data_IF_790387158032
#
_entry.id   IF_790387158032
#
_cell.length_a   1.000
_cell.length_b   1.000
_cell.length_c   1.000
_cell.angle_alpha   90.00
_cell.angle_beta   90.00
_cell.angle_gamma   90.00
#
_symmetry.space_group_name_H-M   'P 1'
#
loop_
_entity.id
_entity.type
_entity.pdbx_description
1 polymer ?
#
# COMPACT_ATOMS: atom_id res chain seq x y z
N UNK A 1 10.06 21.72 5.35
CA UNK A 1 8.72 21.62 4.31
C UNK A 1 8.72 23.24 4.55
N UNK A 2 8.88 24.13 6.19
CA UNK A 2 8.65 25.37 5.91
C UNK A 2 9.10 26.54 4.88
N UNK A 3 10.30 25.92 4.25
CA UNK A 3 10.59 26.95 3.36
C UNK A 3 10.17 26.29 1.94
N UNK A 4 9.63 25.22 1.81
CA UNK A 4 9.49 24.73 0.42
C UNK A 4 8.21 25.62 -0.53
N UNK A 5 8.54 25.68 -1.82
CA UNK A 5 7.71 26.55 -2.42
C UNK A 5 6.37 25.89 -2.81
N UNK A 6 5.30 26.95 -2.98
CA UNK A 6 3.80 26.50 -2.90
C UNK A 6 3.80 25.67 -4.14
N UNK A 7 3.75 24.77 -4.78
CA UNK A 7 3.65 23.44 -5.83
C UNK A 7 2.02 23.59 -6.09
N UNK A 8 1.45 23.77 -5.34
CA UNK A 8 0.12 23.34 -5.92
C UNK A 8 -1.40 24.23 -4.92
N UNK A 9 -2.55 24.10 -5.89
CA UNK A 9 -3.73 24.75 -4.90
C UNK A 9 -4.86 23.78 -5.33
N UNK A 10 -5.92 24.10 -4.23
CA UNK A 10 -7.16 23.33 -4.72
C UNK A 10 -7.80 23.82 -5.98
N UNK A 11 -7.76 23.11 -6.94
CA UNK A 11 -8.53 23.74 -7.96
C UNK A 11 -10.13 23.42 -8.28
N UNK A 12 -11.26 23.99 -9.06
CA UNK A 12 -12.79 23.33 -8.70
C UNK A 12 -12.48 22.45 -10.02
N UNK A 13 -13.14 20.92 -9.83
CA UNK A 13 -13.03 19.62 -10.48
C UNK A 13 -14.87 19.36 -10.90
N UNK A 14 -15.66 19.92 -10.93
CA UNK A 14 -16.95 19.36 -11.24
C UNK A 14 -17.32 20.10 -10.21
N UNK A 15 -18.35 18.99 -9.44
CA UNK A 15 -18.81 19.52 -8.17
C UNK A 15 -17.90 19.56 -6.57
N UNK A 16 -16.50 18.58 -7.21
CA UNK A 16 -15.33 18.75 -6.11
C UNK A 16 -14.00 19.43 -6.48
N UNK A 17 -13.11 19.19 -5.53
CA UNK A 17 -11.92 19.90 -4.78
C UNK A 17 -10.65 19.22 -5.23
N UNK A 18 -9.71 19.21 -6.56
CA UNK A 18 -8.64 18.66 -6.29
C UNK A 18 -7.42 19.33 -6.35
N UNK A 19 -6.54 18.76 -5.26
CA UNK A 19 -5.27 19.37 -5.25
C UNK A 19 -4.47 19.40 -6.37
N UNK A 20 -4.41 20.34 -6.97
CA UNK A 20 -3.72 20.78 -8.53
C UNK A 20 -2.12 21.27 -8.65
N UNK A 21 -1.54 20.33 -8.96
CA UNK A 21 0.17 20.47 -8.43
C UNK A 21 0.95 20.79 -9.82
N UNK A 22 2.05 21.64 -9.86
CA UNK A 22 2.78 21.54 -10.72
C UNK A 22 4.21 21.25 -10.75
N UNK A 23 4.28 19.88 -11.62
CA UNK A 23 5.75 19.70 -11.37
C UNK A 23 7.18 20.55 -11.76
N UNK A 24 7.18 21.16 -12.16
CA UNK A 24 7.78 22.28 -12.40
C UNK A 24 8.00 23.01 -11.14
N UNK A 25 7.22 23.46 -10.09
CA UNK A 25 7.57 24.09 -9.30
C UNK A 25 8.36 23.01 -8.01
N UNK A 26 8.07 22.06 -8.45
CA UNK A 26 9.42 21.23 -7.31
C UNK A 26 10.65 20.99 -7.34
N UNK A 27 11.11 21.56 -6.15
CA UNK A 27 12.35 21.86 -6.57
C UNK A 27 13.09 21.54 -4.51
N UNK A 28 14.59 21.20 -4.72
CA UNK A 28 15.02 20.92 -3.75
C UNK A 28 14.49 18.85 -3.40
N UNK A 29 15.50 19.32 -2.55
CA UNK A 29 15.15 17.42 -1.65
C UNK A 29 15.40 17.98 -0.07
N UNK A 30 14.16 17.61 0.41
CA UNK A 30 14.40 17.52 2.05
C UNK A 30 14.33 16.31 2.14
N UNK A 31 15.43 15.93 3.36
CA UNK A 31 15.27 14.60 4.22
C UNK A 31 14.38 14.73 5.55
N UNK A 32 13.43 14.08 5.80
CA UNK A 32 12.42 14.05 6.60
C UNK A 32 12.45 12.45 7.19
N UNK A 33 12.68 12.30 8.67
CA UNK A 33 12.63 11.71 9.82
C UNK A 33 11.30 10.63 9.63
N UNK A 34 11.47 9.27 9.44
CA UNK A 34 10.39 8.01 10.08
C UNK A 34 9.36 9.03 11.10
N UNK A 35 9.99 9.08 12.08
CA UNK A 35 9.38 9.91 13.16
C UNK A 35 8.09 11.19 13.04
N UNK A 36 8.87 12.28 11.96
CA UNK A 36 7.64 13.39 11.65
C UNK A 36 6.54 12.48 11.09
N UNK A 37 6.17 11.75 10.78
CA UNK A 37 5.11 11.10 10.33
C UNK A 37 3.92 10.15 11.28
N UNK A 38 5.23 9.24 11.97
CA UNK A 38 4.84 8.36 12.71
C UNK A 38 4.81 8.15 14.47
N UNK A 39 4.50 7.40 14.80
CA UNK A 39 4.29 7.19 16.55
C UNK A 39 6.02 6.58 16.84
N UNK A 40 6.22 5.73 17.40
CA UNK A 40 7.33 5.04 17.93
C UNK A 40 7.35 3.93 17.00
N UNK A 41 8.54 3.31 16.69
CA UNK A 41 8.78 1.79 16.16
C UNK A 41 8.78 0.79 16.31
N UNK A 42 7.95 -0.07 16.57
CA UNK A 42 8.01 -1.62 16.96
C UNK A 42 8.78 -2.47 15.67
N UNK A 43 9.58 -3.27 16.40
CA UNK A 43 10.80 -4.76 15.53
C UNK A 43 9.62 -6.04 16.09
N UNK A 44 8.84 -5.80 15.63
CA UNK A 44 8.35 -7.53 15.90
C UNK A 44 8.78 -8.85 15.50
N UNK A 45 9.39 -9.76 16.05
CA UNK A 45 9.88 -11.48 15.78
C UNK A 45 9.03 -12.01 15.63
N UNK A 46 8.53 -12.66 14.22
CA UNK A 46 7.11 -13.38 14.46
C UNK A 46 8.40 -14.81 14.82
N UNK A 47 7.12 -15.99 15.17
CA UNK A 47 7.31 -17.09 15.66
C UNK A 47 7.90 -18.07 14.78
N UNK A 48 9.18 -18.65 15.32
CA UNK A 48 10.05 -19.25 14.29
C UNK A 48 9.69 -20.84 13.96
N UNK A 49 8.55 -21.38 15.04
CA UNK A 49 8.34 -23.06 14.66
C UNK A 49 8.18 -22.95 12.92
N UNK A 50 8.36 -24.06 12.69
CA UNK A 50 7.77 -24.29 11.08
C UNK A 50 6.76 -24.09 10.25
N UNK A 51 6.02 -24.32 11.33
CA UNK A 51 4.09 -24.01 10.56
C UNK A 51 3.70 -22.50 10.69
N UNK A 52 4.74 -21.81 11.32
CA UNK A 52 5.07 -20.68 11.28
C UNK A 52 5.23 -19.21 10.44
N UNK A 53 6.57 -20.09 9.78
CA UNK A 53 7.79 -19.79 8.68
C UNK A 53 7.01 -18.80 7.07
N UNK A 54 7.08 -18.02 7.32
CA UNK A 54 6.62 -16.88 6.27
C UNK A 54 7.96 -16.96 5.22
N UNK A 55 7.37 -15.98 4.34
CA UNK A 55 8.37 -15.12 3.26
C UNK A 55 8.10 -13.61 3.47
N UNK A 56 9.00 -13.08 2.60
CA UNK A 56 8.93 -11.58 2.54
C UNK A 56 7.27 -11.41 1.24
N UNK A 57 6.61 -11.49 2.05
CA UNK A 57 5.77 -10.89 1.69
C UNK A 57 4.69 -9.51 2.06
N UNK A 58 3.46 -9.05 1.72
CA UNK A 58 2.73 -7.64 2.46
C UNK A 58 2.27 -8.42 3.63
N UNK A 59 1.99 -7.51 4.24
CA UNK A 59 1.70 -7.37 5.69
C UNK A 59 0.50 -6.58 6.22
N UNK A 60 -0.46 -7.06 6.56
CA UNK A 60 -1.27 -5.92 7.16
C UNK A 60 -1.60 -5.90 8.44
N UNK A 61 -1.76 -4.68 9.06
CA UNK A 61 -1.31 -4.58 10.31
C UNK A 61 -3.13 -3.86 11.50
N UNK A 62 -3.33 -3.91 12.41
CA UNK A 62 -4.57 -4.09 13.24
C UNK A 62 -4.03 -3.76 14.40
N UNK A 63 -4.55 -3.05 15.75
CA UNK A 63 -4.15 -2.87 16.57
C UNK A 63 -3.82 -4.15 17.44
N UNK A 64 -4.09 -5.40 17.48
CA UNK A 64 -3.55 -6.77 18.01
C UNK A 64 -3.43 -7.71 17.31
N UNK A 65 -3.46 -7.12 15.93
CA UNK A 65 -2.66 -8.57 15.18
C UNK A 65 -1.81 -7.99 14.04
N UNK A 66 -1.21 -8.76 13.47
CA UNK A 66 -0.22 -9.43 12.35
C UNK A 66 -0.78 -10.20 11.09
N UNK A 67 -1.01 -9.32 9.93
CA UNK A 67 -1.57 -11.02 8.82
C UNK A 67 -0.97 -10.54 7.92
N UNK A 68 -0.23 -11.79 7.84
CA UNK A 68 1.52 -11.99 6.71
C UNK A 68 0.58 -12.48 5.41
N UNK A 69 0.37 -11.77 4.36
CA UNK A 69 0.16 -12.28 3.08
C UNK A 69 0.50 -13.95 2.55
N UNK A 70 -0.01 -14.34 2.37
CA UNK A 70 0.03 -16.01 1.69
C UNK A 70 0.58 -15.68 0.14
N UNK A 71 1.84 -16.61 -0.18
CA UNK A 71 2.52 -16.74 -1.53
C UNK A 71 2.92 -18.21 -1.45
N UNK A 72 2.28 -19.01 -2.40
CA UNK A 72 2.60 -20.04 -2.95
C UNK A 72 3.79 -21.00 -2.74
N UNK A 73 4.35 -22.04 -1.65
CA UNK A 73 3.03 -22.78 -1.09
C UNK A 73 2.21 -22.43 0.09
N UNK A 74 2.59 -21.15 1.06
CA UNK A 74 2.39 -21.04 2.10
C UNK A 74 0.75 -20.20 2.31
N UNK A 75 0.06 -20.95 2.81
CA UNK A 75 -1.38 -19.53 3.28
C UNK A 75 -1.12 -18.21 3.82
N UNK A 76 -1.96 -17.17 4.04
CA UNK A 76 -1.52 -16.43 4.75
C UNK A 76 -1.67 -17.29 6.16
N UNK A 77 -0.65 -16.03 7.22
CA UNK A 77 -1.04 -16.34 8.46
C UNK A 77 -1.28 -15.76 9.39
N UNK A 78 -1.70 -15.73 10.68
CA UNK A 78 -2.27 -14.24 11.71
C UNK A 78 -1.22 -15.11 12.70
N UNK A 79 -0.82 -13.75 13.16
CA UNK A 79 0.21 -13.52 14.38
C UNK A 79 -0.34 -12.61 15.22
N UNK A 80 -0.46 -12.69 16.85
CA UNK A 80 -0.89 -11.72 17.37
C UNK A 80 0.38 -10.58 17.37
N UNK A 81 0.05 -9.41 18.06
CA UNK A 81 0.94 -8.21 17.95
C UNK A 81 2.69 -8.43 19.12
N UNK A 82 2.60 -9.56 19.13
CA UNK A 82 3.94 -9.85 20.04
C UNK A 82 4.49 -10.58 18.87
N UNK A 83 3.90 -11.15 18.10
CA UNK A 83 5.05 -12.47 17.07
C UNK A 83 4.71 -13.38 17.03
N UNK A 84 3.27 -13.82 18.26
CA UNK A 84 2.84 -15.39 18.63
C UNK A 84 2.23 -16.00 17.19
N UNK A 85 2.85 -17.05 16.72
CA UNK A 85 1.46 -17.74 15.60
C UNK A 85 -0.03 -18.07 16.23
N UNK A 86 -0.72 -17.73 15.75
CA UNK A 86 -2.25 -18.19 15.83
C UNK A 86 -2.76 -19.28 14.98
N UNK A 87 -2.96 -18.88 13.86
CA UNK A 87 -3.18 -19.73 12.64
C UNK A 87 -2.80 -19.94 11.74
N UNK A 88 -3.27 -20.51 10.49
CA UNK A 88 -3.60 -20.16 9.21
C UNK A 88 -4.48 -19.94 8.58
N UNK A 89 -4.50 -18.85 7.93
CA UNK A 89 -6.06 -18.49 7.09
C UNK A 89 -6.42 -19.09 5.74
N UNK A 90 -7.25 -20.04 5.83
CA UNK A 90 -7.41 -21.00 4.75
C UNK A 90 -6.40 -21.61 3.89
N UNK A 91 -6.54 -22.15 3.02
CA UNK A 91 -5.12 -23.00 2.64
C UNK A 91 -5.00 -22.41 1.05
N UNK A 92 -3.88 -23.05 0.33
CA UNK A 92 -3.54 -23.25 -0.73
C UNK A 92 -4.23 -24.51 -1.61
N UNK A 93 -5.12 -24.16 -2.71
CA UNK A 93 -6.16 -25.04 -2.97
C UNK A 93 -6.91 -24.59 -3.84
N UNK A 94 -8.25 -25.24 -4.29
CA UNK A 94 -9.49 -24.68 -5.26
C UNK A 94 -10.69 -25.23 -4.75
N UNK A 95 -10.70 -25.75 -3.43
CA UNK A 95 -11.89 -26.34 -2.73
C UNK A 95 -12.46 -25.14 -1.92
N UNK A 96 -13.39 -25.42 -1.23
CA UNK A 96 -14.70 -23.93 -0.83
C UNK A 96 -13.49 -23.36 0.45
N UNK A 97 -12.99 -22.40 0.62
CA UNK A 97 -12.58 -21.81 1.52
C UNK A 97 -10.79 -21.63 1.28
N UNK A 98 -10.66 -22.36 -0.01
CA UNK A 98 -9.08 -22.45 -0.24
C UNK A 98 -8.96 -21.17 -1.39
N UNK A 99 -7.72 -21.09 -1.91
CA UNK A 99 -7.31 -20.13 -2.80
C UNK A 99 -5.80 -20.26 -3.39
N UNK A 100 -5.16 -19.93 -4.59
CA UNK A 100 -4.07 -20.08 -5.31
C UNK A 100 -3.55 -18.42 -5.26
N UNK A 101 -4.41 -17.92 -5.48
CA UNK A 101 -3.70 -16.32 -5.83
C UNK A 101 -4.42 -15.21 -5.54
N UNK A 102 -3.92 -14.06 -4.25
CA UNK A 102 -4.58 -13.53 -3.58
C UNK A 102 -4.23 -12.07 -4.32
N UNK A 103 -5.21 -11.20 -4.51
CA UNK A 103 -5.01 -9.50 -4.87
C UNK A 103 -5.06 -8.83 -4.01
N UNK A 104 -5.92 -9.05 -2.75
CA UNK A 104 -6.37 -8.11 -2.18
C UNK A 104 -6.23 -8.87 -0.98
N UNK A 105 -6.71 -8.26 0.33
CA UNK A 105 -7.06 -8.65 1.26
C UNK A 105 -6.84 -7.41 2.66
N UNK A 106 -8.48 -8.00 3.15
CA UNK A 106 -8.73 -7.17 4.65
C UNK A 106 -8.77 -7.70 5.94
N UNK A 107 -8.14 -6.87 7.03
CA UNK A 107 -8.22 -7.63 8.37
C UNK A 107 -9.20 -6.48 8.92
N UNK A 108 -10.28 -7.18 9.39
CA UNK A 108 -11.55 -6.41 9.87
C UNK A 108 -11.28 -6.87 11.83
N UNK A 109 -10.74 -6.22 12.10
CA UNK A 109 -10.67 -7.14 13.62
C UNK A 109 -11.86 -6.96 14.39
N UNK A 110 -12.42 -5.68 14.25
CA UNK A 110 -13.27 -5.18 15.36
C UNK A 110 -14.63 -5.49 14.90
N UNK A 111 -14.65 -6.68 13.74
CA UNK A 111 -15.63 -7.49 13.47
C UNK A 111 -15.36 -9.05 13.51
N UNK A 112 -14.28 -9.59 13.88
CA UNK A 112 -13.60 -10.72 13.89
C UNK A 112 -13.62 -11.23 12.49
N UNK A 113 -13.42 -10.61 11.50
CA UNK A 113 -12.75 -10.71 10.11
C UNK A 113 -11.83 -10.84 9.39
N UNK A 114 -12.02 -11.63 8.65
CA UNK A 114 -10.96 -11.76 7.45
C UNK A 114 -11.20 -11.87 5.83
N UNK A 115 -11.23 -11.21 5.52
CA UNK A 115 -11.88 -11.01 3.91
C UNK A 115 -10.51 -10.80 2.81
N UNK A 116 -10.19 -12.28 2.23
CA UNK A 116 -9.51 -12.64 1.23
C UNK A 116 -10.23 -12.62 -0.55
N UNK A 117 -9.43 -11.71 -1.17
CA UNK A 117 -10.21 -11.23 -2.88
C UNK A 117 -9.24 -12.11 -3.68
N UNK A 118 -9.39 -13.37 -3.96
CA UNK A 118 -8.38 -14.08 -4.64
C UNK A 118 -8.63 -13.37 -6.53
N UNK A 119 -8.02 -13.89 -6.85
CA UNK A 119 -7.21 -12.87 -8.79
C UNK A 119 -8.94 -13.35 -9.31
N UNK A 120 -9.20 -12.77 -9.98
CA UNK A 120 -10.53 -13.04 -11.21
C UNK A 120 -11.66 -13.18 -10.78
N UNK A 121 -11.60 -13.39 -9.24
CA UNK A 121 -12.92 -13.88 -8.53
C UNK A 121 -13.77 -13.16 -8.82
N UNK A 122 -15.17 -14.42 -8.26
CA UNK A 122 -16.51 -13.76 -8.32
C UNK A 122 -17.15 -14.20 -6.43
N UNK A 123 -16.12 -14.09 -5.64
CA UNK A 123 -16.83 -13.84 -4.21
C UNK A 123 -15.64 -13.84 -3.42
N UNK A 124 -15.61 -13.01 -2.33
CA UNK A 124 -14.62 -12.95 -1.46
C UNK A 124 -15.02 -13.66 -0.85
N UNK A 125 -14.02 -14.45 0.12
CA UNK A 125 -13.56 -15.92 1.20
C UNK A 125 -13.42 -14.72 2.55
N UNK A 126 -13.83 -15.39 3.42
CA UNK A 126 -14.06 -14.71 4.42
C UNK A 126 -14.21 -15.99 5.68
N UNK A 127 -13.37 -15.41 6.57
CA UNK A 127 -12.93 -16.15 7.53
C UNK A 127 -13.24 -15.34 8.95
N UNK A 128 -13.08 -15.66 9.96
CA UNK A 128 -12.69 -15.93 11.38
C UNK A 128 -11.41 -15.57 11.76
N UNK A 129 -11.20 -14.68 12.62
CA UNK A 129 -9.74 -14.77 13.67
C UNK A 129 -9.24 -15.94 13.79
N UNK A 130 -9.85 -16.93 14.18
CA UNK A 130 -9.65 -18.25 14.76
C UNK A 130 -9.39 -19.08 13.07
N UNK A 131 -9.62 -18.62 11.87
CA UNK A 131 -9.24 -19.42 10.63
C UNK A 131 -10.34 -20.38 10.20
N UNK A 132 -11.24 -19.97 11.10
CA UNK A 132 -12.70 -21.22 10.60
C UNK A 132 -13.55 -19.98 8.84
N UNK A 133 -13.88 -21.09 8.30
CA UNK A 133 -13.79 -20.47 6.93
C UNK A 133 -15.64 -19.85 7.26
N UNK A 134 -16.07 -19.01 6.70
CA UNK A 134 -17.47 -18.27 7.16
C UNK A 134 -18.12 -17.91 5.92
N UNK A 135 -19.29 -18.00 5.42
CA UNK A 135 -19.91 -18.12 4.17
C UNK A 135 -19.35 -16.69 3.44
N UNK A 136 -19.01 -16.96 2.21
CA UNK A 136 -18.37 -16.27 1.59
C UNK A 136 -18.61 -14.85 1.30
N UNK A 137 -18.80 -13.87 0.51
CA UNK A 137 -19.61 -12.78 -0.04
C UNK A 137 -19.71 -12.71 -1.52
N UNK A 138 -20.84 -13.13 -2.17
CA UNK A 138 -20.87 -12.81 -3.81
C UNK A 138 -20.48 -11.55 -4.72
N UNK A 139 -19.90 -11.67 -5.50
CA UNK A 139 -19.93 -10.53 -6.43
C UNK A 139 -20.48 -10.45 -7.32
N UNK A 140 -20.61 -9.02 -7.30
CA UNK A 140 -21.62 -8.90 -8.43
C UNK A 140 -21.06 -8.89 -9.93
N UNK A 141 -19.83 -8.63 -9.87
CA UNK A 141 -18.81 -9.24 -11.25
C UNK A 141 -18.15 -9.63 -10.85
N UNK A 142 -16.71 -10.23 -11.58
CA UNK A 142 -15.78 -10.87 -11.52
C UNK A 142 -14.52 -10.13 -11.88
N UNK A 143 -13.61 -9.95 -10.70
CA UNK A 143 -12.68 -9.06 -10.23
C UNK A 143 -11.24 -9.86 -10.48
N UNK A 144 -10.43 -9.34 -11.57
CA UNK A 144 -9.18 -9.89 -12.39
C UNK A 144 -8.43 -8.96 -11.61
N UNK A 145 -8.57 -7.69 -11.03
CA UNK A 145 -7.14 -6.77 -10.19
C UNK A 145 -8.32 -5.67 -9.29
N UNK A 146 -8.32 -6.34 -7.97
CA UNK A 146 -9.69 -5.08 -7.88
C UNK A 146 -8.92 -4.77 -6.25
N UNK A 147 -9.38 -3.20 -5.89
CA UNK A 147 -9.37 -2.86 -4.67
C UNK A 147 -10.90 -3.33 -3.71
N UNK A 148 -10.93 -3.23 -2.64
CA UNK A 148 -12.12 -3.47 -2.08
C UNK A 148 -12.29 -2.88 -0.47
N UNK A 149 -13.66 -2.71 0.16
CA UNK A 149 -13.43 -2.61 1.44
C UNK A 149 -15.24 -2.95 1.81
N UNK A 150 -15.42 -3.67 2.79
CA UNK A 150 -16.70 -4.34 3.69
C UNK A 150 -16.64 -3.55 4.78
N UNK A 151 -18.11 -2.85 4.83
CA UNK A 151 -18.69 -2.14 5.76
C UNK A 151 -20.04 -3.17 6.06
N UNK A 152 -19.67 -3.70 7.02
CA UNK A 152 -20.80 -5.02 7.74
C UNK A 152 -21.53 -4.52 8.29
N UNK A 153 -21.76 -2.98 8.98
CA UNK A 153 -22.40 -2.47 9.68
C UNK A 153 -23.86 -1.93 8.86
N UNK A 154 -23.16 -0.72 7.60
CA UNK A 154 -23.92 -0.68 6.92
C UNK A 154 -24.05 -1.58 5.46
N UNK A 155 -23.77 -3.02 5.67
CA UNK A 155 -24.43 -3.83 4.60
C UNK A 155 -24.08 -4.05 3.42
N UNK A 156 -22.66 -3.34 3.39
CA UNK A 156 -22.16 -2.73 1.89
C UNK A 156 -21.12 -3.61 1.55
N UNK A 157 -20.41 -3.62 0.27
CA UNK A 157 -19.05 -3.85 -0.23
C UNK A 157 -18.92 -3.11 -1.30
N UNK A 158 -17.43 -2.05 -1.19
CA UNK A 158 -17.34 -1.51 -2.59
C UNK A 158 -16.24 -2.26 -2.76
N UNK A 159 -15.98 -2.08 -4.17
CA UNK A 159 -14.82 -2.71 -5.14
C UNK A 159 -14.48 -1.09 -6.19
N UNK A 160 -13.19 -1.11 -6.37
CA UNK A 160 -12.47 -0.55 -7.38
C UNK A 160 -11.92 -1.54 -8.43
N UNK A 161 -12.10 -1.81 -9.60
CA UNK A 161 -10.96 -2.56 -10.12
C UNK A 161 -10.28 -2.15 -11.07
N UNK A 162 -9.05 -2.77 -11.60
CA UNK A 162 -8.61 -2.39 -13.21
C UNK A 162 -9.46 -2.42 -14.39
N UNK A 163 -9.60 -1.13 -14.94
CA UNK A 163 -10.69 -1.49 -15.79
C UNK A 163 -9.71 -1.96 -17.00
N UNK A 164 -9.68 -2.88 -17.62
CA UNK A 164 -9.14 -3.40 -18.73
C UNK A 164 -10.56 -2.94 -19.80
N UNK A 165 -10.27 -3.17 -21.33
CA UNK A 165 -10.91 -2.88 -22.13
C UNK A 165 -12.09 -4.05 -22.09
N UNK A 166 -13.07 -2.85 -22.20
CA UNK A 166 -14.83 -4.13 -21.95
C UNK A 166 -15.17 -4.25 -20.80
N UNK A 167 -14.41 -3.95 -19.53
CA UNK A 167 -14.86 -4.02 -18.52
C UNK A 167 -16.20 -3.18 -18.51
N UNK A 168 -16.87 -4.04 -17.26
CA UNK A 168 -18.43 -3.36 -17.43
C UNK A 168 -18.46 -1.89 -16.32
N UNK A 169 -17.55 -1.86 -15.73
CA UNK A 169 -16.96 -0.92 -14.50
C UNK A 169 -15.86 -0.67 -13.93
N UNK A 170 -15.95 0.47 -13.85
CA UNK A 170 -14.61 1.05 -12.88
C UNK A 170 -14.95 0.63 -11.45
N UNK A 171 -15.85 0.36 -10.70
CA UNK A 171 -16.25 0.87 -9.44
C UNK A 171 -17.53 0.58 -9.27
N UNK A 172 -18.21 -0.08 -8.12
CA UNK A 172 -19.36 -0.49 -7.38
C UNK A 172 -19.74 -0.48 -6.04
N UNK A 173 -20.15 -0.16 -5.92
CA UNK A 173 -21.15 -0.58 -4.49
C UNK A 173 -22.35 -1.72 -4.55
N UNK A 174 -22.25 -2.58 -3.84
CA UNK A 174 -23.02 -4.27 -3.68
C UNK A 174 -23.58 -4.39 -2.39
N UNK A 175 -24.70 -5.03 -2.02
CA UNK A 175 -24.66 -5.63 -0.66
C UNK A 175 -24.17 -6.48 0.26
N UNK A 176 -24.19 -7.53 0.76
CA UNK A 176 -23.11 -8.61 1.01
C UNK A 176 -23.80 -9.50 0.53
N UNK A 177 -25.23 -9.84 -0.17
CA UNK A 177 -25.78 -10.81 -1.42
C UNK A 177 -25.36 -10.79 -2.65
N UNK A 178 -24.55 -9.86 -3.15
CA UNK A 178 -23.90 -9.77 -4.08
C UNK A 178 -24.74 -8.53 -4.90
N UNK A 179 -26.37 -8.08 -4.24
CA UNK A 179 -26.66 -6.96 -5.31
C UNK A 179 -26.35 -5.74 -5.51
N UNK A 180 -26.64 -5.39 -6.78
CA UNK A 180 -25.55 -4.27 -7.52
C UNK A 180 -26.23 -3.18 -6.69
N UNK A 181 -26.17 -2.20 -5.64
CA UNK A 181 -26.36 -1.07 -5.41
C UNK A 181 -26.16 0.54 -6.07
N UNK A 182 -24.63 0.16 -6.79
CA UNK A 182 -24.67 1.24 -7.78
C UNK A 182 -23.57 1.16 -8.65
N UNK A 183 -22.83 1.59 -9.77
CA UNK A 183 -21.21 1.85 -10.10
C UNK A 183 -21.42 2.86 -11.22
N UNK A 184 -19.80 2.27 -11.30
CA UNK A 184 -19.24 3.98 -12.41
C UNK A 184 -19.13 3.08 -13.42
N UNK A 185 -19.24 3.38 -14.80
CA UNK A 185 -18.59 2.79 -15.64
C UNK A 185 -17.00 3.58 -16.33
N UNK A 186 -16.09 2.74 -16.69
CA UNK A 186 -14.84 2.63 -17.03
C UNK A 186 -14.26 4.71 -17.56
N UNK A 187 -14.97 4.88 -18.65
CA UNK A 187 -14.65 5.99 -19.69
C UNK A 187 -13.46 6.33 -19.86
N UNK A 188 -12.89 7.27 -19.13
CA UNK A 188 -11.50 7.78 -19.37
C UNK A 188 -10.84 6.76 -18.50
N UNK A 189 -10.88 6.80 -17.81
CA UNK A 189 -10.07 4.89 -17.01
C UNK A 189 -9.80 3.86 -17.78
N UNK A 190 -10.18 3.34 -18.88
CA UNK A 190 -10.48 2.66 -19.23
C UNK A 190 -8.47 2.03 -19.40
N UNK A 191 -8.17 1.08 -18.89
CA UNK A 191 -6.79 1.11 -19.11
C UNK A 191 -6.29 -0.47 -20.06
N UNK A 192 -4.81 -0.30 -20.90
CA UNK A 192 -4.79 -1.14 -21.93
C UNK A 192 -4.85 -2.70 -21.39
N UNK A 193 -4.94 -3.97 -22.10
CA UNK A 193 -4.80 -5.04 -21.36
C UNK A 193 -3.16 -5.40 -21.39
N UNK A 194 -3.12 -4.77 -20.77
CA UNK A 194 -1.58 -4.72 -19.71
C UNK A 194 -1.44 -5.75 -18.49
N UNK A 195 -1.31 -6.42 -17.68
CA UNK A 195 -1.23 -7.06 -16.61
C UNK A 195 -0.17 -6.51 -15.83
N UNK A 196 0.73 -6.02 -15.91
CA UNK A 196 1.82 -4.92 -15.65
C UNK A 196 0.68 -3.94 -15.11
N UNK A 197 -0.07 -3.05 -15.49
CA UNK A 197 -1.08 -2.63 -14.67
C UNK A 197 -1.61 -2.78 -13.28
N UNK A 198 -1.74 -1.99 -12.89
CA UNK A 198 -2.47 -1.91 -11.40
C UNK A 198 -3.20 -1.02 -10.87
N UNK A 199 -3.93 -1.48 -10.01
CA UNK A 199 -5.10 -0.68 -8.93
C UNK A 199 -4.36 -1.03 -7.93
N UNK A 200 -4.10 0.17 -6.76
CA UNK A 200 -3.42 0.52 -5.97
C UNK A 200 -4.33 1.09 -4.73
N UNK A 201 -4.65 1.18 -3.43
CA UNK A 201 -4.82 1.77 -2.44
C UNK A 201 -3.86 1.44 -0.75
N UNK A 202 -3.89 2.95 -0.69
CA UNK A 202 -2.91 2.54 0.80
C UNK A 202 -3.78 2.32 1.70
N UNK A 203 -4.92 2.94 1.95
CA UNK A 203 -5.94 3.55 3.22
C UNK A 203 -5.33 3.22 4.37
N UNK A 204 -4.39 4.72 4.14
CA UNK A 204 -3.95 5.78 5.15
C UNK A 204 -4.36 6.46 5.90
N UNK A 205 -5.75 6.52 5.39
CA UNK A 205 -6.69 7.57 6.26
C UNK A 205 -7.96 6.79 6.71
N UNK A 206 -8.59 6.40 8.23
CA UNK A 206 -9.19 5.78 8.87
C UNK A 206 -10.92 6.81 7.80
N UNK A 207 -11.58 5.34 7.56
CA UNK A 207 -12.79 5.64 6.33
C UNK A 207 -12.81 6.46 4.85
N UNK A 208 -11.70 6.36 4.41
CA UNK A 208 -11.60 6.48 3.24
C UNK A 208 -11.25 5.34 2.38
N UNK A 209 -11.60 5.24 1.12
CA UNK A 209 -11.38 4.29 0.66
C UNK A 209 -10.33 4.71 -1.16
N UNK A 210 -9.16 5.40 -1.20
CA UNK A 210 -8.14 6.09 -2.00
C UNK A 210 -7.68 4.98 -2.91
N UNK A 211 -7.85 5.62 -4.24
CA UNK A 211 -7.00 4.48 -5.12
C UNK A 211 -6.76 5.40 -6.30
N UNK A 212 -5.34 4.70 -6.56
CA UNK A 212 -4.72 4.68 -7.84
C UNK A 212 -4.72 3.75 -8.52
N UNK A 213 -5.18 4.29 -9.78
CA UNK A 213 -5.39 3.31 -11.29
C UNK A 213 -3.86 3.36 -11.78
N UNK A 214 -2.63 2.78 -11.77
CA UNK A 214 -2.03 2.69 -12.13
C UNK A 214 -1.36 2.25 -13.42
N UNK A 215 -1.31 2.86 -14.84
CA UNK A 215 -0.79 2.50 -16.24
C UNK A 215 0.83 2.66 -16.43
N UNK A 216 1.18 1.42 -16.71
CA UNK A 216 2.82 1.16 -17.10
C UNK A 216 3.21 1.64 -18.22
N UNK A 217 2.27 1.39 -19.33
CA UNK A 217 2.06 1.85 -20.98
C UNK A 217 0.79 1.47 -21.30
N UNK A 218 0.38 2.68 -22.41
CA UNK A 218 0.71 4.09 -22.50
C UNK A 218 0.61 4.72 -20.66
N UNK A 219 1.80 5.15 -20.96
CA UNK A 219 1.13 6.62 -19.65
C UNK A 219 0.06 7.67 -19.67
N UNK A 220 -0.90 7.79 -18.59
CA UNK A 220 -1.41 8.85 -19.17
C UNK A 220 -1.32 9.95 -17.58
N UNK A 221 -1.88 11.13 -17.87
CA UNK A 221 -1.88 12.12 -16.85
C UNK A 221 -3.67 11.45 -16.06
N UNK A 222 -2.98 10.98 -14.45
CA UNK A 222 -4.32 10.77 -13.63
C UNK A 222 -4.07 11.12 -12.31
N UNK A 223 -5.09 10.51 -12.01
CA UNK A 223 -5.26 11.51 -10.03
C UNK A 223 -5.42 10.57 -9.20
N UNK A 224 -4.98 10.55 -7.75
CA UNK A 224 -5.93 9.64 -7.22
C UNK A 224 -7.01 10.17 -6.65
N UNK A 225 -7.67 9.03 -6.60
CA UNK A 225 -9.14 9.17 -6.50
C UNK A 225 -9.64 8.94 -5.02
N UNK A 226 -11.08 9.16 -4.79
CA UNK A 226 -11.68 8.63 -3.39
C UNK A 226 -12.47 7.83 -4.20
N UNK A 227 -12.84 6.52 -3.24
CA UNK A 227 -14.43 5.93 -3.76
C UNK A 227 -15.29 6.75 -3.34
N UNK A 228 -16.61 7.57 -3.55
CA UNK A 228 -17.69 7.75 -3.11
C UNK A 228 -18.73 6.42 -3.14
N UNK A 229 -18.67 5.37 -1.97
CA UNK A 229 -19.99 4.43 -2.60
C UNK A 229 -21.30 4.78 -2.50
N UNK A 230 -21.70 5.58 -2.32
CA UNK A 230 -23.03 6.33 -1.78
C UNK A 230 -23.57 6.82 -3.45
N UNK A 231 -22.42 7.55 -4.07
CA UNK A 231 -22.81 8.00 -5.38
C UNK A 231 -22.45 7.27 -6.05
N UNK A 232 -21.68 6.25 -6.02
CA UNK A 232 -20.44 5.46 -7.21
C UNK A 232 -20.09 6.22 -7.98
N UNK A 233 -19.34 6.88 -7.44
CA UNK A 233 -18.31 7.82 -8.37
C UNK A 233 -17.01 7.86 -7.72
N UNK A 234 -15.81 7.88 -8.54
CA UNK A 234 -14.30 8.38 -8.49
C UNK A 234 -13.94 9.80 -8.00
N UNK A 235 -13.87 10.68 -7.16
CA UNK A 235 -13.60 11.56 -6.66
C UNK A 235 -12.22 12.20 -6.96
N UNK A 236 -11.35 12.89 -7.95
CA UNK A 236 -10.19 13.31 -7.84
C UNK A 236 -9.92 13.77 -6.42
N UNK A 237 -8.78 13.74 -6.06
CA UNK A 237 -8.12 14.88 -4.71
C UNK A 237 -6.66 15.31 -4.51
N UNK A 238 -6.16 14.36 -5.64
CA UNK A 238 -4.58 14.97 -6.19
C UNK A 238 -4.81 14.55 -7.03
N UNK A 239 -3.59 15.60 -8.30
CA UNK A 239 -3.06 15.09 -9.65
C UNK A 239 -1.88 16.41 -9.43
N UNK A 240 -1.24 15.77 -10.26
CA UNK A 240 0.12 16.53 -11.00
C UNK A 240 0.58 16.16 -11.81
N UNK A 241 0.54 17.58 -12.24
CA UNK A 241 0.60 18.13 -13.81
C UNK A 241 2.30 17.99 -14.06
N UNK A 242 2.40 17.26 -15.48
CA UNK A 242 3.56 17.12 -15.60
C UNK A 242 4.35 18.39 -16.54
N UNK A 243 5.58 18.12 -16.71
CA UNK A 243 6.20 19.44 -17.40
C UNK A 243 5.92 19.18 -19.06
N UNK A 244 6.20 17.41 -19.28
CA UNK A 244 6.26 17.14 -20.53
C UNK A 244 4.50 16.37 -20.59
N UNK A 245 3.81 16.91 -21.49
CA UNK A 245 2.89 16.24 -21.88
C UNK A 245 2.45 15.17 -23.05
N UNK A 246 3.38 15.04 -23.26
CA UNK A 246 4.00 13.97 -24.40
C UNK A 246 4.41 12.59 -24.32
N UNK A 247 5.12 12.80 -23.28
CA UNK A 247 6.17 11.94 -22.95
C UNK A 247 5.28 11.53 -20.99
N UNK A 248 4.38 11.34 -20.36
CA UNK A 248 3.72 11.16 -19.13
C UNK A 248 4.93 10.16 -18.79
N UNK A 249 5.62 10.08 -17.40
CA UNK A 249 6.01 9.69 -17.06
C UNK A 249 5.58 8.22 -16.33
N UNK A 250 5.86 7.19 -16.10
CA UNK A 250 5.50 6.32 -14.58
C UNK A 250 5.27 6.77 -13.51
N UNK A 251 3.96 7.15 -12.58
CA UNK A 251 4.01 7.76 -11.42
C UNK A 251 2.98 7.19 -10.57
N UNK A 252 3.35 7.59 -9.46
CA UNK A 252 2.21 6.74 -8.27
C UNK A 252 1.49 7.99 -7.25
N UNK A 253 0.61 7.66 -6.74
CA UNK A 253 0.12 8.46 -5.60
C UNK A 253 -0.28 7.70 -4.69
N UNK A 254 -0.04 8.33 -3.38
CA UNK A 254 -0.36 8.01 -2.33
C UNK A 254 -1.27 8.90 -1.19
N UNK A 255 -1.70 9.07 0.13
CA UNK A 255 -2.61 9.94 1.09
C UNK A 255 -1.88 9.63 2.24
N UNK A 256 -1.65 10.48 3.22
CA UNK A 256 -1.29 10.71 4.55
C UNK A 256 -2.05 11.35 4.99
N UNK A 257 -2.32 11.06 6.08
CA UNK A 257 -3.45 12.44 7.06
C UNK A 257 -3.21 13.78 7.07
N UNK A 258 -1.81 14.29 6.48
CA UNK A 258 -2.03 15.77 6.28
C UNK A 258 -0.97 16.00 5.34
N UNK A 259 -0.78 14.87 4.06
CA UNK A 259 0.24 14.98 2.88
C UNK A 259 -0.45 13.87 1.95
N UNK A 260 -0.23 14.89 0.57
CA UNK A 260 0.00 14.26 -0.05
C UNK A 260 1.68 13.63 -0.67
N UNK A 261 1.45 12.03 -1.14
CA UNK A 261 2.68 11.57 -1.47
C UNK A 261 2.85 11.46 -2.94
N UNK A 262 3.92 10.86 -3.69
CA UNK A 262 3.86 10.56 -4.70
C UNK A 262 5.23 10.12 -5.37
N UNK A 263 5.37 9.38 -6.24
CA UNK A 263 6.69 9.63 -7.09
C UNK A 263 6.28 9.58 -8.75
N UNK A 264 7.25 9.46 -9.30
CA UNK A 264 7.49 9.22 -10.56
C UNK A 264 8.93 8.90 -11.44
N UNK A 265 8.82 8.34 -12.46
CA UNK A 265 9.99 7.74 -12.66
C UNK A 265 10.64 8.35 -13.91
N UNK A 266 11.89 8.45 -14.62
CA UNK A 266 12.22 8.95 -15.59
C UNK A 266 11.84 7.36 -16.40
N UNK A 267 12.07 7.47 -17.82
CA UNK A 267 11.90 6.46 -18.53
C UNK A 267 12.99 5.63 -18.71
N UNK A 268 13.32 3.92 -18.70
CA UNK A 268 14.12 3.16 -18.61
C UNK A 268 15.21 3.65 -20.23
N UNK A 269 16.29 4.05 -19.91
CA UNK A 269 17.73 4.12 -20.28
C UNK A 269 18.26 2.69 -20.96
N UNK A 270 18.27 2.78 -22.30
CA UNK A 270 19.15 1.29 -22.74
C UNK A 270 20.70 1.73 -22.67
N UNK A 271 21.15 0.93 -21.93
CA UNK A 271 22.80 1.07 -21.56
C UNK A 271 23.56 0.10 -22.39
N UNK A 272 22.78 -0.85 -23.38
CA UNK A 272 23.31 -2.01 -24.48
C UNK A 272 22.03 -2.19 -25.19
N UNK A 273 22.51 -2.86 -26.62
CA UNK A 273 21.60 -3.34 -26.91
C UNK A 273 20.79 -4.31 -26.98
N UNK A 274 19.73 -3.90 -26.28
CA UNK A 274 18.52 -5.01 -25.88
C UNK A 274 18.54 -4.90 -24.02
N UNK A 275 19.32 -3.95 -23.44
CA UNK A 275 19.83 -4.38 -22.18
C UNK A 275 18.95 -2.65 -21.41
N UNK A 276 18.23 -2.45 -20.63
CA UNK A 276 17.91 -1.45 -20.25
C UNK A 276 17.50 -1.54 -18.48
N UNK A 277 18.18 -0.70 -17.99
CA UNK A 277 17.87 0.09 -16.59
C UNK A 277 16.83 0.95 -17.06
N UNK A 278 16.28 0.89 -15.04
CA UNK A 278 15.15 1.70 -14.97
C UNK A 278 15.52 2.84 -14.72
N UNK A 279 14.82 4.08 -14.91
CA UNK A 279 14.96 5.38 -14.99
C UNK A 279 14.98 5.36 -13.67
N UNK A 280 15.35 7.17 -13.50
CA UNK A 280 15.68 7.49 -11.80
C UNK A 280 13.81 7.99 -11.04
N UNK A 281 13.90 7.30 -10.25
CA UNK A 281 12.56 7.80 -9.65
C UNK A 281 12.63 8.81 -8.58
N UNK A 282 12.00 10.06 -8.64
CA UNK A 282 11.73 10.85 -7.60
C UNK A 282 10.89 10.53 -6.82
N UNK A 283 10.59 10.69 -5.49
CA UNK A 283 9.38 10.59 -4.93
C UNK A 283 9.16 12.79 -4.28
N UNK A 284 7.80 13.00 -4.24
CA UNK A 284 7.61 14.34 -3.57
C UNK A 284 6.57 14.00 -2.78
N UNK A 285 6.51 15.01 -1.97
CA UNK A 285 5.65 15.21 -0.88
C UNK A 285 4.79 16.64 -0.87
N UNK A 286 3.68 16.80 -0.78
CA UNK A 286 2.62 18.30 -0.88
C UNK A 286 2.20 17.94 0.43
N UNK A 287 2.18 19.38 1.56
CA UNK A 287 1.16 19.62 2.10
C UNK A 287 -0.07 19.75 1.68
N UNK A 288 -1.13 19.10 2.38
CA UNK A 288 -2.71 19.46 2.38
C UNK A 288 -2.97 20.46 2.44
N UNK A 289 -2.40 21.55 3.23
CA UNK A 289 -2.73 22.86 3.84
C UNK A 289 -2.52 23.64 2.91
N UNK A 290 -1.21 23.81 3.16
CA UNK A 290 -0.55 25.35 2.10
C UNK A 290 -0.19 25.05 1.04
N UNK A 291 -0.85 23.41 0.44
CA UNK A 291 -0.19 23.36 -0.93
C UNK A 291 2.15 23.24 -1.18
N UNK A 292 2.31 23.11 -0.03
CA UNK A 292 3.89 23.42 -0.36
C UNK A 292 4.38 22.46 -0.69
N UNK A 293 5.34 21.82 -1.24
CA UNK A 293 6.09 20.84 -1.75
C UNK A 293 7.19 20.88 -1.98
N UNK A 294 8.02 19.59 -2.07
CA UNK A 294 9.34 19.38 -2.57
C UNK A 294 9.62 17.98 -2.59
N UNK A 295 10.89 17.69 -3.33
CA UNK A 295 11.54 16.57 -3.44
C UNK A 295 11.59 16.01 -2.61
N UNK A 296 11.24 14.60 -1.87
CA UNK A 296 11.82 14.37 -0.09
C UNK A 296 12.76 13.05 -0.43
N UNK A 297 13.64 12.38 0.81
CA UNK A 297 13.96 11.30 1.53
C UNK A 297 13.60 11.27 2.45
N UNK A 298 12.53 10.00 2.57
CA UNK A 298 12.69 9.27 3.94
C UNK A 298 13.72 8.39 4.39
N UNK A 299 14.25 8.84 5.84
CA UNK A 299 14.77 8.10 6.47
C UNK A 299 14.14 7.30 8.34
N UNK A 300 14.74 6.58 8.41
CA UNK A 300 14.32 5.74 9.50
C UNK A 300 15.45 6.25 10.69
N UNK A 301 14.99 7.11 11.62
CA UNK A 301 15.64 7.60 12.34
C UNK A 301 15.46 6.80 13.67
N UNK A 302 14.88 6.24 13.62
CA UNK A 302 14.61 4.84 15.16
C UNK A 302 14.93 3.78 14.85
N UNK A 303 16.05 4.15 13.79
CA UNK A 303 16.49 2.86 12.94
C UNK A 303 18.06 3.20 12.38
N UNK A 304 18.87 3.94 13.36
CA UNK A 304 20.33 4.27 12.12
C UNK A 304 20.45 5.26 11.04
N UNK A 305 18.96 5.64 11.02
CA UNK A 305 19.01 7.12 9.77
C UNK A 305 18.75 6.13 8.39
N UNK A 306 18.95 5.06 8.32
CA UNK A 306 18.96 4.33 7.26
C UNK A 306 17.37 4.81 6.13
N UNK A 307 17.89 4.96 4.55
CA UNK A 307 17.13 5.75 3.42
C UNK A 307 15.97 4.59 3.64
N UNK A 308 14.52 5.06 3.71
CA UNK A 308 13.73 4.43 2.94
C UNK A 308 13.01 4.52 1.82
N UNK A 309 13.29 3.05 0.84
CA UNK A 309 13.10 3.10 -0.61
C UNK A 309 11.78 2.82 -0.73
N UNK A 310 11.26 4.05 -1.54
CA UNK A 310 9.72 3.74 -2.39
C UNK A 310 8.80 4.38 -0.99
N UNK A 311 8.58 5.57 -0.01
CA UNK A 311 7.80 5.72 0.83
C UNK A 311 6.44 5.34 0.25
N UNK A 312 6.17 5.70 -0.98
CA UNK A 312 4.89 5.51 -1.52
C UNK A 312 4.25 4.19 -0.88
N UNK A 313 4.89 3.20 -0.97
CA UNK A 313 4.68 1.69 -0.90
C UNK A 313 5.10 1.28 0.56
N UNK A 314 5.41 2.09 1.25
CA UNK A 314 5.85 1.46 2.71
C UNK A 314 4.62 1.96 3.53
N UNK A 315 3.88 2.34 3.53
CA UNK A 315 2.65 2.62 4.24
C UNK A 315 1.41 1.85 3.72
N UNK A 316 0.98 1.49 4.71
CA UNK A 316 -0.24 0.49 4.40
C UNK A 316 -1.47 0.65 5.61
N UNK A 317 -2.71 1.20 5.30
CA UNK A 317 -3.62 0.79 6.84
C UNK A 317 -3.59 1.65 7.73
N UNK A 318 -2.65 2.87 7.59
CA UNK A 318 -1.93 3.90 8.50
C UNK A 318 -0.68 3.56 9.22
N UNK A 319 -0.12 2.41 8.77
CA UNK A 319 1.26 1.99 9.58
C UNK A 319 2.08 1.88 8.04
N UNK A 320 3.31 2.11 9.14
CA UNK A 320 4.29 2.12 7.91
C UNK A 320 4.88 0.27 8.51
N UNK A 321 5.16 0.10 7.70
CA UNK A 321 4.88 -1.51 7.59
C UNK A 321 6.74 -2.09 6.73
N UNK A 322 7.31 -3.05 7.45
CA UNK A 322 8.49 -3.63 6.67
C UNK A 322 8.80 -4.85 7.37
N UNK A 323 8.04 -5.72 6.38
CA UNK A 323 8.72 -7.17 6.53
C UNK A 323 9.94 -7.66 6.03
N UNK A 324 10.95 -8.33 6.65
CA UNK A 324 12.04 -8.43 6.78
C UNK A 324 12.21 -9.53 7.43
N UNK A 325 13.47 -10.35 6.26
CA UNK A 325 14.09 -11.63 6.97
C UNK A 325 15.14 -11.37 7.58
N UNK A 326 16.00 -11.99 8.54
CA UNK A 326 16.80 -11.94 9.59
C UNK A 326 17.79 -11.67 8.71
N UNK A 327 18.76 -12.25 7.41
CA UNK A 327 20.12 -11.90 6.95
C UNK A 327 19.89 -10.71 6.19
N UNK A 328 18.76 -10.47 5.91
CA UNK A 328 19.14 -8.70 5.50
C UNK A 328 18.47 -7.58 6.34
N UNK A 329 18.08 -7.83 7.76
CA UNK A 329 17.95 -7.17 9.12
C UNK A 329 19.27 -6.91 9.50
N UNK A 330 20.22 -7.88 9.68
CA UNK A 330 21.58 -8.00 9.84
C UNK A 330 22.16 -7.07 9.54
N UNK A 331 21.98 -6.95 7.84
CA UNK A 331 22.65 -6.27 6.92
C UNK A 331 22.42 -5.34 6.85
N UNK A 332 21.23 -4.58 7.16
CA UNK A 332 20.95 -3.19 7.65
C UNK A 332 20.96 -2.72 9.06
N UNK A 333 21.40 -3.46 10.09
CA UNK A 333 22.19 -3.00 10.96
C UNK A 333 23.17 -3.02 10.98
N UNK A 334 23.88 -3.58 10.09
CA UNK A 334 25.83 -3.11 10.17
C UNK A 334 25.73 -1.92 9.29
N UNK A 335 24.63 -1.79 8.43
CA UNK A 335 25.16 -0.49 7.42
C UNK A 335 24.71 0.77 8.11
N UNK A 336 23.64 0.76 9.45
CA UNK A 336 23.35 1.52 10.36
C UNK A 336 24.57 1.87 11.13
N UNK A 337 25.05 0.99 11.69
CA UNK A 337 26.28 0.49 12.58
C UNK A 337 27.77 1.94 12.02
N UNK A 338 27.76 1.70 10.58
CA UNK A 338 28.85 2.19 10.02
C UNK A 338 28.44 3.76 10.20
N UNK A 339 27.31 3.96 10.19
CA UNK A 339 26.56 5.86 10.39
C UNK A 339 27.25 6.42 11.93
N UNK A 340 29.05 7.19 11.41
CA UNK A 340 29.13 7.49 12.88
C UNK A 340 28.31 8.82 13.54
N UNK A 341 26.85 9.29 12.85
CA UNK A 341 26.41 10.05 13.65
C UNK A 341 24.94 9.29 14.18
N UNK A 342 25.13 8.52 14.31
CA UNK A 342 23.88 7.50 15.28
C UNK A 342 24.43 8.13 16.96
N UNK A 343 23.31 7.81 17.66
CA UNK A 343 23.73 8.18 19.28
C UNK A 343 24.11 6.91 19.91
N UNK A 344 24.82 6.86 20.85
CA UNK A 344 25.40 5.59 21.58
C UNK A 344 23.83 4.67 21.90
N UNK A 345 23.27 5.32 22.39
CA UNK A 345 21.86 4.17 22.88
C UNK A 345 21.38 3.87 21.73
N UNK A 346 21.31 4.71 20.32
CA UNK A 346 20.96 3.91 19.25
C UNK A 346 21.85 2.72 19.03
N UNK A 347 23.14 2.91 18.72
CA UNK A 347 24.35 2.28 18.70
C UNK A 347 24.39 0.79 19.32
N UNK A 348 23.88 1.36 20.92
CA UNK A 348 23.86 -0.13 21.87
C UNK A 348 22.81 -0.70 21.21
N UNK A 349 21.38 -0.13 21.24
CA UNK A 349 20.04 -0.87 20.85
C UNK A 349 20.62 -1.50 19.70
N UNK A 350 20.92 -1.00 18.12
CA UNK A 350 21.28 -1.76 17.45
C UNK A 350 22.06 -3.15 17.60
N UNK A 351 23.01 -2.81 17.93
CA UNK A 351 24.26 -4.42 18.44
C UNK A 351 23.38 -5.36 19.83
N UNK A 352 22.42 -4.78 20.56
CA UNK A 352 21.89 -5.75 20.68
C UNK A 352 20.73 -6.50 20.35
N UNK A 353 20.24 -5.94 19.29
CA UNK A 353 19.09 -6.48 18.25
C UNK A 353 20.04 -7.48 17.56
N UNK A 354 21.19 -6.94 17.03
CA UNK A 354 21.98 -8.21 16.12
C UNK A 354 21.99 -9.07 16.68
N UNK A 355 22.58 -9.25 18.64
CA UNK A 355 23.24 -10.21 18.77
C UNK A 355 22.10 -11.37 19.19
N UNK A 356 20.92 -10.56 19.22
CA UNK A 356 19.52 -11.13 19.58
C UNK A 356 18.88 -12.08 18.06
N UNK A 357 19.38 -11.68 16.74
CA UNK A 357 19.00 -12.71 15.72
C UNK A 357 19.65 -13.67 15.53
N UNK A 358 19.58 -14.73 14.91
CA UNK A 358 19.45 -15.86 14.47
C UNK A 358 19.34 -15.79 12.98
N UNK A 359 20.10 -16.40 12.03
CA UNK A 359 20.03 -16.43 10.68
C UNK A 359 18.55 -17.61 9.97
N UNK A 360 18.70 -18.67 11.08
CA UNK A 360 17.06 -19.37 11.32
C UNK A 360 15.79 -18.90 11.55
N UNK A 361 16.18 -17.76 12.09
CA UNK A 361 14.38 -17.05 12.65
C UNK A 361 13.38 -16.52 11.56
N UNK A 362 12.15 -16.78 11.81
CA UNK A 362 11.14 -16.16 10.93
C UNK A 362 11.37 -14.51 10.41
N UNK A 363 10.82 -14.35 9.79
CA UNK A 363 10.97 -12.49 9.43
C UNK A 363 10.61 -12.00 10.89
N UNK A 364 10.89 -10.40 10.83
CA UNK A 364 10.88 -9.03 11.83
C UNK A 364 10.12 -8.60 11.00
N UNK A 365 9.35 -7.84 11.45
CA UNK A 365 8.21 -6.75 11.29
C UNK A 365 8.36 -5.56 11.69
N UNK A 366 8.74 -4.83 11.27
CA UNK A 366 8.76 -3.11 11.88
C UNK A 366 7.53 -2.57 11.41
N UNK A 367 7.25 -1.89 12.48
CA UNK A 367 6.04 -1.16 12.51
C UNK A 367 5.76 0.10 13.08
N UNK A 368 5.17 1.33 12.59
CA UNK A 368 5.18 2.38 13.61
C UNK A 368 3.79 2.93 12.49
N UNK A 369 3.27 3.56 13.25
CA UNK A 369 1.31 3.70 13.79
C UNK A 369 1.73 5.30 12.81
N UNK A 370 0.93 6.01 11.84
CA UNK A 370 0.63 7.43 11.43
C UNK A 370 -0.32 7.98 12.19
N UNK A 371 0.60 9.23 12.74
CA UNK A 371 -0.03 10.16 13.66
C UNK A 371 -0.96 11.01 12.70
N UNK A 372 -2.08 11.32 13.39
CA UNK A 372 -3.21 11.71 13.01
C UNK A 372 -3.30 12.92 12.45
#
# INVERSE_FOLDING_TARGET
MANSPIVGQYVQAGTDKVMSCDQKLLADTVRIPLSFFTEKLEIVKLDSRDEALVGQTGVTISDNYILVHGRRPNPFKLFDRRGNFLTNIGAIGQGPGEYQMVYDAKLDEANNRIYILPWNASQLLVYDLQGNVLDPIPLCLRCPKAKFNVDLTGGKVSIVLLPFKGSAAVAWTQDLKGNRLGYMEPGHLEAPQDFSNEVISGFNIPGTFDVNILCIMPTRVDSLYRYDGDNSRLIPTFTLNFANTDKIPWHGYGEWPHHFIGDFSEPPVEVAPGSWTNGKTFHYIVDKKTGKGSFFKLYNDYFGNLEIDYPSYAFSNGYYIRNIEPGNLMTDIENALKNQKISDDMRKKLTDLQASIDENDNNYVMIAKLKP
#
